data_IF_035116001058
#
_entry.id   IF_035116001058
#
_cell.length_a   1.000
_cell.length_b   1.000
_cell.length_c   1.000
_cell.angle_alpha   90.00
_cell.angle_beta   90.00
_cell.angle_gamma   90.00
#
_symmetry.space_group_name_H-M   'P 1'
#
loop_
_entity.id
_entity.type
_entity.pdbx_description
1 polymer ?
#
# COMPACT_ATOMS: atom_id res chain seq x y z
N UNK A 1 -3.40 28.07 9.31
CA UNK A 1 -4.92 27.76 8.73
C UNK A 1 -5.83 26.93 9.35
N UNK A 2 -6.34 26.98 10.52
CA UNK A 2 -7.34 25.72 11.81
C UNK A 2 -8.31 25.05 10.49
N UNK A 3 -8.41 24.10 10.26
CA UNK A 3 -8.88 22.61 9.62
C UNK A 3 -10.23 22.25 11.03
N UNK A 4 -11.39 22.41 10.64
CA UNK A 4 -12.29 21.79 11.38
C UNK A 4 -12.58 20.22 10.79
N UNK A 5 -12.61 19.64 11.90
CA UNK A 5 -12.89 18.12 11.62
C UNK A 5 -14.69 18.02 12.01
N UNK A 6 -15.09 17.51 11.16
CA UNK A 6 -16.44 17.08 10.72
C UNK A 6 -17.41 15.64 10.87
N UNK A 7 -16.10 14.70 10.40
CA UNK A 7 -16.29 13.34 10.28
C UNK A 7 -17.40 13.09 11.35
N UNK A 8 -17.38 12.77 12.57
CA UNK A 8 -18.25 12.33 13.39
C UNK A 8 -19.71 13.09 13.14
N UNK A 9 -19.39 14.09 12.82
CA UNK A 9 -21.12 14.58 12.34
C UNK A 9 -21.56 14.38 10.97
N UNK A 10 -20.77 13.39 10.10
CA UNK A 10 -21.19 13.12 9.33
C UNK A 10 -21.49 12.01 9.42
N UNK A 11 -20.76 10.90 10.02
CA UNK A 11 -21.25 9.88 9.97
C UNK A 11 -22.46 9.44 10.84
N UNK A 12 -22.86 10.32 11.59
CA UNK A 12 -24.02 10.52 12.67
C UNK A 12 -25.38 10.48 11.99
N UNK A 13 -25.19 12.00 10.89
CA UNK A 13 -26.39 12.13 9.55
C UNK A 13 -26.44 10.89 8.97
N UNK A 14 -25.59 10.40 8.33
CA UNK A 14 -25.33 9.21 7.67
C UNK A 14 -26.39 7.89 7.98
N UNK A 15 -26.00 7.88 9.02
CA UNK A 15 -26.66 6.75 10.12
C UNK A 15 -28.38 7.08 10.25
N UNK A 16 -28.81 8.11 10.58
CA UNK A 16 -29.55 8.38 10.79
C UNK A 16 -30.41 8.29 9.13
N UNK A 17 -29.96 8.87 8.37
CA UNK A 17 -30.84 9.09 7.07
C UNK A 17 -30.89 7.89 6.48
N UNK A 18 -30.30 6.56 7.01
CA UNK A 18 -30.26 5.35 6.53
C UNK A 18 -31.35 4.80 7.18
N UNK A 19 -31.50 4.84 8.49
CA UNK A 19 -32.27 4.75 9.38
C UNK A 19 -33.66 5.01 9.44
N UNK A 20 -34.29 6.23 8.33
CA UNK A 20 -35.25 6.98 8.11
C UNK A 20 -35.21 6.66 7.12
N UNK A 21 -34.82 5.82 5.85
CA UNK A 21 -34.58 5.49 4.79
C UNK A 21 -35.87 3.95 4.98
N UNK A 22 -34.81 3.10 5.83
CA UNK A 22 -35.88 1.76 6.25
C UNK A 22 -36.61 1.69 6.84
N UNK A 23 -37.47 2.55 7.51
CA UNK A 23 -38.51 2.70 8.09
C UNK A 23 -39.20 3.11 7.39
N UNK A 24 -39.25 4.53 6.32
CA UNK A 24 -39.99 4.29 5.16
C UNK A 24 -40.35 3.27 4.14
N UNK A 25 -38.75 2.46 3.83
CA UNK A 25 -39.23 1.29 3.33
C UNK A 25 -40.14 0.23 4.05
N UNK A 26 -40.06 -0.01 4.99
CA UNK A 26 -40.81 -0.67 6.22
C UNK A 26 -42.36 -0.31 6.15
N UNK A 27 -43.00 0.97 5.94
CA UNK A 27 -44.55 1.31 5.99
C UNK A 27 -44.83 0.93 4.47
N UNK A 28 -43.97 1.41 3.36
CA UNK A 28 -44.56 0.78 2.55
C UNK A 28 -44.87 -0.73 2.03
N UNK A 29 -43.63 -1.61 2.62
CA UNK A 29 -44.12 -2.85 2.48
C UNK A 29 -44.68 -3.17 3.53
N UNK A 30 -45.73 -2.83 4.28
CA UNK A 30 -47.16 -3.61 5.15
C UNK A 30 -47.97 -2.78 4.27
N UNK A 31 -48.14 -2.35 3.06
CA UNK A 31 -49.66 -2.27 2.44
C UNK A 31 -49.04 -2.93 1.14
N UNK A 32 -48.27 -4.26 0.64
CA UNK A 32 -48.48 -4.60 -0.33
C UNK A 32 -48.01 -5.90 0.03
N UNK A 33 -47.65 -6.58 1.40
CA UNK A 33 -47.08 -7.84 1.96
C UNK A 33 -47.95 -8.87 1.78
N UNK A 34 -48.97 -8.98 1.13
CA UNK A 34 -49.95 -10.44 0.68
C UNK A 34 -50.05 -10.50 -0.43
N UNK A 35 -49.31 -9.75 -1.53
CA UNK A 35 -49.36 -10.55 -2.82
C UNK A 35 -47.97 -10.59 -3.34
N UNK A 36 -46.79 -10.51 -2.65
CA UNK A 36 -45.63 -11.10 -3.78
C UNK A 36 -44.68 -12.03 -2.33
N UNK A 37 -45.40 -12.54 -1.87
CA UNK A 37 -44.38 -13.87 -1.11
C UNK A 37 -44.39 -14.72 -1.83
N UNK A 38 -44.03 -14.90 -3.15
CA UNK A 38 -43.76 -15.80 -4.26
C UNK A 38 -42.95 -15.31 -5.70
N UNK A 39 -42.63 -14.15 -5.07
CA UNK A 39 -41.88 -13.78 -6.75
C UNK A 39 -40.22 -12.98 -6.31
N UNK A 40 -40.25 -13.04 -4.85
CA UNK A 40 -38.69 -12.27 -4.73
C UNK A 40 -37.51 -12.90 -3.86
N UNK A 41 -36.99 -14.27 -4.56
CA UNK A 41 -36.59 -15.42 -4.19
C UNK A 41 -35.12 -14.94 -5.28
N UNK A 42 -35.24 -14.19 -5.64
CA UNK A 42 -33.84 -14.03 -7.22
C UNK A 42 -33.04 -12.64 -7.00
N UNK A 43 -33.33 -11.51 -6.11
CA UNK A 43 -32.72 -10.51 -6.11
C UNK A 43 -32.63 -9.79 -4.57
N UNK A 44 -31.16 -10.38 -4.35
CA UNK A 44 -30.72 -9.59 -3.15
C UNK A 44 -29.25 -10.51 -2.84
N UNK A 45 -28.72 -10.88 -4.06
CA UNK A 45 -27.04 -11.17 -4.34
C UNK A 45 -26.56 -9.65 -5.00
N UNK A 46 -26.84 -8.40 -3.85
CA UNK A 46 -26.13 -7.23 -4.13
C UNK A 46 -24.58 -7.94 -4.05
N UNK A 47 -23.89 -8.14 -4.85
CA UNK A 47 -22.43 -8.82 -4.66
C UNK A 47 -21.43 -6.96 -4.31
N UNK A 48 -21.15 -7.18 -3.14
CA UNK A 48 -20.43 -6.46 -2.79
C UNK A 48 -19.34 -6.39 -3.72
N UNK A 49 -18.82 -5.90 -4.64
CA UNK A 49 -17.91 -5.83 -5.81
C UNK A 49 -16.96 -5.03 -4.54
N UNK A 50 -16.28 -6.18 -3.97
CA UNK A 50 -14.98 -5.74 -3.49
C UNK A 50 -14.12 -5.24 -4.61
N UNK A 51 -13.67 -4.39 -4.90
CA UNK A 51 -12.74 -3.34 -5.28
C UNK A 51 -11.53 -4.34 -5.41
N UNK A 52 -11.24 -5.41 -6.36
CA UNK A 52 -9.97 -6.09 -5.87
C UNK A 52 -9.32 -5.18 -6.06
N UNK A 53 -8.37 -5.05 -5.83
CA UNK A 53 -7.06 -4.04 -5.69
C UNK A 53 -6.91 -4.20 -7.55
N UNK A 54 -5.99 -3.40 -8.04
CA UNK A 54 -5.26 -3.71 -9.18
C UNK A 54 -4.11 -4.75 -8.94
N UNK A 55 -3.49 -5.24 -9.57
CA UNK A 55 -2.71 -6.74 -8.96
C UNK A 55 -1.40 -5.52 -9.03
N UNK A 56 -1.09 -4.45 -9.47
CA UNK A 56 -0.12 -3.82 -9.75
C UNK A 56 0.37 -3.23 -8.41
N UNK A 57 -1.18 -2.66 -7.28
CA UNK A 57 -0.67 -2.26 -6.20
C UNK A 57 0.17 -3.58 -4.98
N UNK A 58 0.16 -5.01 -5.49
CA UNK A 58 0.79 -5.73 -5.09
C UNK A 58 1.93 -5.70 -5.08
N UNK A 59 2.55 -5.37 -6.43
CA UNK A 59 3.65 -5.22 -6.52
C UNK A 59 4.45 -3.83 -5.96
N UNK A 60 3.56 -3.16 -6.06
CA UNK A 60 3.85 -1.45 -5.27
C UNK A 60 3.76 -1.75 -3.64
N UNK A 61 3.26 -2.74 -2.96
CA UNK A 61 3.27 -3.07 -1.65
C UNK A 61 4.75 -4.03 -1.37
N UNK A 62 5.34 -4.78 -2.28
CA UNK A 62 6.71 -5.30 -2.26
C UNK A 62 7.75 -4.36 -1.99
N UNK A 63 7.58 -4.00 -3.32
CA UNK A 63 8.51 -2.88 -3.57
C UNK A 63 8.73 -1.88 -2.48
N UNK A 64 7.93 -1.34 -1.58
CA UNK A 64 8.02 -0.76 -0.53
C UNK A 64 8.44 -1.36 0.94
N UNK A 65 7.92 -2.92 0.51
CA UNK A 65 8.98 -3.77 1.65
C UNK A 65 10.27 -3.30 1.61
N UNK A 66 10.57 -4.23 0.39
CA UNK A 66 12.36 -3.87 0.00
C UNK A 66 12.86 -2.32 0.26
N UNK A 67 12.08 -1.24 0.30
CA UNK A 67 12.65 -0.10 0.11
C UNK A 67 12.81 -0.03 1.75
N UNK A 68 11.83 -0.29 2.61
CA UNK A 68 11.97 -0.16 4.17
C UNK A 68 12.76 -1.34 4.66
N UNK A 69 13.16 -2.48 4.34
CA UNK A 69 14.54 -3.37 4.69
C UNK A 69 15.74 -2.20 4.34
N UNK A 70 15.53 -2.25 2.92
CA UNK A 70 17.08 -1.48 2.42
C UNK A 70 17.36 0.17 3.99
N UNK A 71 16.35 1.03 4.04
CA UNK A 71 16.36 1.77 5.02
C UNK A 71 17.03 1.26 6.29
N UNK A 72 16.37 -0.11 6.88
CA UNK A 72 16.98 -0.73 8.02
C UNK A 72 18.45 -0.83 7.78
N UNK A 73 18.90 -1.40 6.41
CA UNK A 73 19.93 -2.25 6.12
C UNK A 73 21.08 -1.40 6.69
N UNK A 74 20.61 0.23 5.55
CA UNK A 74 21.38 1.34 5.56
C UNK A 74 21.53 1.52 6.98
N UNK A 75 20.95 1.97 8.41
CA UNK A 75 21.05 2.46 9.45
C UNK A 75 21.69 1.32 10.05
N UNK A 76 21.80 0.19 9.88
CA UNK A 76 23.08 -0.78 10.37
C UNK A 76 24.10 -0.69 10.18
N UNK A 77 24.31 -0.27 8.89
CA UNK A 77 25.67 -0.26 8.03
C UNK A 77 25.94 0.97 8.61
N UNK A 78 25.84 2.00 8.74
CA UNK A 78 26.23 3.18 9.56
C UNK A 78 26.73 3.11 10.99
N UNK A 79 25.77 1.60 11.37
CA UNK A 79 26.22 1.72 13.03
C UNK A 79 27.71 0.59 12.95
N UNK A 80 27.94 -0.20 12.12
CA UNK A 80 29.09 -0.77 12.13
C UNK A 80 30.13 -0.08 11.57
N UNK A 81 29.89 0.75 10.67
CA UNK A 81 31.05 1.97 10.63
C UNK A 81 31.14 2.60 11.09
N UNK A 82 30.57 3.02 12.46
CA UNK A 82 30.97 3.98 13.48
C UNK A 82 31.70 2.81 14.51
N UNK A 83 30.76 1.43 14.75
CA UNK A 83 31.29 0.40 15.66
C UNK A 83 33.34 -0.01 15.18
N UNK A 84 33.36 0.16 14.11
CA UNK A 84 34.64 -0.03 12.88
C UNK A 84 35.59 0.78 13.67
N UNK A 85 35.39 2.06 13.54
CA UNK A 85 36.08 3.53 13.46
C UNK A 85 36.35 3.73 14.83
N UNK A 86 35.79 3.00 16.07
CA UNK A 86 36.59 2.67 17.44
C UNK A 86 37.63 2.15 17.56
N UNK A 87 38.71 2.59 18.17
CA UNK A 87 39.53 1.78 18.50
C UNK A 87 39.95 0.62 19.28
N UNK A 88 39.87 -0.44 19.24
CA UNK A 88 39.52 -1.73 20.09
C UNK A 88 40.69 -2.52 19.58
N UNK A 89 40.72 -3.22 20.79
CA UNK A 89 42.14 -3.81 21.20
C UNK A 89 42.02 -5.64 21.19
N UNK A 90 40.77 -6.24 20.71
CA UNK A 90 40.44 -7.46 21.00
C UNK A 90 40.68 -8.07 19.24
N UNK A 91 40.81 -7.13 18.38
CA UNK A 91 41.19 -7.95 16.88
C UNK A 91 39.98 -8.49 15.92
N UNK A 92 38.89 -8.31 16.64
CA UNK A 92 37.45 -7.61 16.00
C UNK A 92 37.35 -6.72 14.90
N UNK A 93 37.84 -6.19 14.15
CA UNK A 93 38.01 -5.29 13.40
C UNK A 93 37.64 -6.01 12.30
N UNK A 94 38.88 -7.48 12.21
CA UNK A 94 38.36 -8.23 10.85
C UNK A 94 36.90 -8.72 10.41
N UNK A 95 36.19 -9.10 11.73
CA UNK A 95 34.73 -9.63 11.69
C UNK A 95 33.98 -8.46 11.41
N UNK A 96 33.88 -7.12 11.65
CA UNK A 96 33.45 -5.74 11.03
C UNK A 96 33.50 -5.45 9.38
N UNK A 97 34.83 -5.39 9.17
CA UNK A 97 34.87 -5.47 7.77
C UNK A 97 34.41 -6.87 6.74
N UNK A 98 34.42 -7.97 7.53
CA UNK A 98 33.22 -9.27 7.12
C UNK A 98 31.82 -8.63 6.66
N UNK A 99 31.34 -8.28 7.78
CA UNK A 99 29.67 -7.79 8.09
C UNK A 99 29.43 -6.94 7.31
N UNK A 100 30.53 -5.84 7.23
CA UNK A 100 30.29 -4.71 6.25
C UNK A 100 30.21 -4.86 5.05
N UNK A 101 31.26 -5.82 4.46
CA UNK A 101 30.91 -6.30 3.01
C UNK A 101 29.90 -7.10 2.80
N UNK A 102 29.15 -8.14 3.81
CA UNK A 102 27.93 -8.62 4.08
C UNK A 102 26.47 -7.94 3.37
N UNK A 103 26.85 -6.88 4.41
CA UNK A 103 25.19 -6.07 4.73
C UNK A 103 25.34 -5.17 3.14
N UNK A 104 26.70 -4.70 2.68
CA UNK A 104 26.90 -3.97 1.72
C UNK A 104 26.39 -4.62 0.51
N UNK A 105 26.54 -5.75 0.50
CA UNK A 105 26.35 -6.44 -0.38
C UNK A 105 24.56 -7.35 -0.84
N UNK A 106 24.08 -7.23 0.53
CA UNK A 106 22.62 -7.43 0.64
C UNK A 106 21.81 -6.25 0.04
N UNK A 107 22.41 -5.06 0.77
CA UNK A 107 21.63 -4.02 0.14
C UNK A 107 21.94 -3.75 -0.67
N UNK A 108 22.79 -3.94 -1.91
CA UNK A 108 22.70 -3.69 -3.40
C UNK A 108 21.99 -4.55 -3.77
N UNK A 109 21.83 -6.44 -3.96
CA UNK A 109 20.95 -7.02 -3.92
C UNK A 109 19.23 -6.48 -3.72
N UNK A 110 19.05 -6.26 -2.60
CA UNK A 110 17.57 -5.62 -1.74
C UNK A 110 17.04 -4.29 -3.12
N UNK A 111 18.38 -3.61 -3.69
CA UNK A 111 18.15 -3.04 -4.39
C UNK A 111 17.61 -3.26 -6.07
N UNK A 112 18.48 -4.37 -6.30
CA UNK A 112 18.06 -4.45 -7.92
C UNK A 112 16.51 -5.75 -7.39
N UNK A 113 16.40 -5.99 -6.50
CA UNK A 113 14.86 -6.63 -6.32
C UNK A 113 13.71 -5.18 -6.33
N UNK A 114 14.09 -4.32 -5.76
CA UNK A 114 13.21 -3.57 -6.10
C UNK A 114 13.02 -2.40 -7.06
N UNK A 115 14.44 -2.34 -7.98
CA UNK A 115 14.55 -1.85 -9.10
C UNK A 115 13.41 -2.59 -10.15
N UNK A 116 13.99 -4.03 -10.63
CA UNK A 116 13.01 -5.41 -10.57
C UNK A 116 11.15 -5.24 -10.92
N UNK A 117 10.99 -5.14 -9.33
CA UNK A 117 9.53 -4.90 -9.00
C UNK A 117 9.27 -3.37 -10.10
N UNK A 118 9.89 -2.57 -10.00
CA UNK A 118 9.75 -1.24 -10.57
C UNK A 118 9.50 -0.92 -11.97
N UNK A 119 10.56 -2.09 -12.79
CA UNK A 119 10.42 -2.54 -14.02
C UNK A 119 9.22 -3.02 -14.55
N UNK A 120 8.74 -4.69 -13.86
CA UNK A 120 8.12 -4.98 -14.05
C UNK A 120 6.65 -3.85 -14.21
N UNK A 121 6.29 -3.39 -13.41
CA UNK A 121 5.37 -2.76 -13.28
C UNK A 121 4.91 -1.81 -15.02
N UNK A 122 6.57 -1.13 -15.00
CA UNK A 122 6.33 0.05 -16.74
C UNK A 122 6.02 -0.60 -17.45
N UNK A 123 6.33 -2.01 -17.22
CA UNK A 123 5.99 -3.15 -18.38
C UNK A 123 4.53 -3.40 -18.97
N UNK A 124 3.79 -3.97 -17.41
CA UNK A 124 2.72 -3.95 -18.01
C UNK A 124 1.65 -3.04 -18.01
N UNK A 125 2.32 -1.39 -17.58
CA UNK A 125 1.52 -0.58 -18.24
C UNK A 125 1.54 -0.84 -19.81
N UNK A 126 2.34 -1.03 -20.94
CA UNK A 126 2.10 -1.24 -22.22
C UNK A 126 0.77 -2.02 -22.50
N UNK A 127 0.63 -3.62 -21.54
CA UNK A 127 0.08 -4.57 -21.73
C UNK A 127 -1.74 -4.78 -21.97
N UNK A 128 -2.17 -3.66 -21.26
CA UNK A 128 -3.31 -3.84 -20.59
C UNK A 128 -4.38 -2.64 -20.78
N UNK A 129 -5.29 -2.44 -21.17
CA UNK A 129 -6.42 -1.24 -21.18
C UNK A 129 -6.58 -1.08 -19.95
N UNK A 130 -6.25 -0.61 -19.17
CA UNK A 130 -6.32 0.11 -18.15
C UNK A 130 -6.80 1.83 -17.85
N UNK A 131 -7.94 2.27 -17.27
CA UNK A 131 -8.32 3.45 -16.98
C UNK A 131 -7.36 5.08 -17.10
N UNK A 132 -7.61 5.79 -17.97
CA UNK A 132 -6.82 7.14 -17.67
C UNK A 132 -6.10 7.63 -16.22
N UNK A 133 -7.10 7.49 -15.60
CA UNK A 133 -7.11 7.82 -13.86
C UNK A 133 -6.18 6.67 -13.15
N UNK A 134 -5.82 5.39 -13.58
CA UNK A 134 -5.04 4.20 -12.90
C UNK A 134 -3.54 4.71 -13.44
N UNK A 135 -3.44 4.39 -14.81
CA UNK A 135 -1.99 5.24 -15.54
C UNK A 135 -1.61 6.21 -14.70
N UNK A 136 -2.53 7.14 -14.56
CA UNK A 136 -1.57 8.47 -13.58
C UNK A 136 -1.58 8.39 -12.44
N UNK A 137 -1.70 7.49 -11.85
CA UNK A 137 -1.99 6.53 -10.40
C UNK A 137 -0.62 6.33 -10.66
N UNK A 138 -0.11 5.13 -11.26
CA UNK A 138 0.47 4.46 -11.35
C UNK A 138 1.97 5.14 -11.84
N UNK A 139 1.98 6.25 -12.33
CA UNK A 139 3.05 7.28 -12.69
C UNK A 139 3.55 8.03 -11.65
N UNK A 140 2.57 8.65 -10.91
CA UNK A 140 2.56 8.84 -9.60
C UNK A 140 3.04 8.22 -8.82
N UNK A 141 3.26 6.99 -8.38
CA UNK A 141 3.79 5.88 -7.78
C UNK A 141 5.20 5.73 -8.18
N UNK A 142 5.48 5.46 -9.51
CA UNK A 142 6.50 5.10 -10.01
C UNK A 142 7.75 6.93 -9.35
N UNK A 143 7.18 7.55 -9.84
CA UNK A 143 7.86 8.94 -9.49
C UNK A 143 8.25 9.09 -8.20
N UNK A 144 7.78 8.73 -7.48
CA UNK A 144 7.81 8.85 -5.93
C UNK A 144 8.75 7.48 -5.62
N UNK A 145 8.97 6.51 -6.21
CA UNK A 145 9.93 5.27 -6.11
C UNK A 145 11.27 5.85 -6.97
N UNK A 146 10.93 6.43 -7.73
CA UNK A 146 12.35 6.78 -8.27
C UNK A 146 13.17 7.72 -7.22
N UNK A 147 12.17 8.83 -6.79
CA UNK A 147 12.71 9.68 -5.75
C UNK A 147 13.24 9.15 -4.61
N UNK A 148 12.48 8.26 -4.55
CA UNK A 148 12.68 7.79 -3.03
C UNK A 148 14.11 6.71 -2.80
N UNK A 149 14.03 6.03 -4.39
CA UNK A 149 15.15 5.08 -4.27
C UNK A 149 16.77 6.27 -4.40
N UNK A 150 16.23 7.24 -5.15
CA UNK A 150 17.70 8.16 -5.51
C UNK A 150 18.02 8.83 -4.08
N UNK A 151 17.31 9.21 -3.23
CA UNK A 151 17.30 9.67 -1.95
C UNK A 151 17.89 8.84 -0.78
N UNK A 152 18.04 8.00 -1.00
CA UNK A 152 18.43 6.19 -0.26
C UNK A 152 19.72 6.35 -0.77
N UNK A 153 19.99 6.46 -2.11
CA UNK A 153 21.34 6.46 -2.93
C UNK A 153 22.04 7.01 -2.73
N UNK A 154 21.92 8.38 -2.06
CA UNK A 154 22.35 9.77 -2.11
C UNK A 154 23.05 10.08 -0.73
#
# INVERSE_FOLDING_TARGET
MATRNLTRQFVQLRAQEKAKVLRRKNIVSHRHREEEKARHESVEQEVTSVAIAPGWVDVVNDTNRHVARIKEMMARLSTLHTSRLMVRFDGSESKYEQEIDDVTQEITDEFRCAEKGLRKMAHDDENMEFSAADAKTRQNVQSHWATALTDIAS
#
